data_IF_806676113173
#
_entry.id   IF_806676113173
#
_cell.length_a   1.000
_cell.length_b   1.000
_cell.length_c   1.000
_cell.angle_alpha   90.00
_cell.angle_beta   90.00
_cell.angle_gamma   90.00
#
_symmetry.space_group_name_H-M   'P 1'
#
loop_
_entity.id
_entity.type
_entity.pdbx_description
1 polymer ?
#
# COMPACT_ATOMS: atom_id res chain seq x y z
N UNK A 1 9.24 11.10 -20.58
CA UNK A 1 10.23 10.62 -19.53
C UNK A 1 10.05 9.32 -19.36
N UNK A 2 10.61 8.10 -19.32
CA UNK A 2 10.03 5.96 -18.97
C UNK A 2 9.46 7.58 -17.07
N UNK A 3 8.22 6.16 -17.00
CA UNK A 3 7.62 6.49 -15.58
C UNK A 3 7.16 5.21 -15.50
N UNK A 4 7.18 4.59 -14.12
CA UNK A 4 6.20 3.37 -13.85
C UNK A 4 4.81 3.52 -13.13
N UNK A 5 3.95 2.79 -13.62
CA UNK A 5 2.34 2.70 -12.90
C UNK A 5 2.59 2.54 -11.33
N UNK A 6 1.92 3.51 -10.37
CA UNK A 6 1.81 3.27 -9.28
C UNK A 6 0.51 2.49 -8.53
N UNK A 7 0.17 1.82 -7.74
CA UNK A 7 -0.77 1.32 -7.81
C UNK A 7 -1.01 1.65 -6.25
N UNK A 8 -2.26 1.07 -5.53
CA UNK A 8 -2.35 0.87 -4.43
C UNK A 8 -3.85 -0.25 -4.04
N UNK A 9 -2.92 -1.28 -3.83
CA UNK A 9 -3.62 -3.00 -3.81
C UNK A 9 -4.04 -3.24 -2.30
N UNK A 10 -5.53 -3.95 -2.26
CA UNK A 10 -5.70 -4.58 -0.97
C UNK A 10 -5.84 -6.05 -0.89
N UNK A 11 -5.54 -6.31 0.51
CA UNK A 11 -5.80 -7.77 0.38
C UNK A 11 -6.87 -8.63 1.53
N UNK A 12 -7.63 -9.20 1.00
CA UNK A 12 -8.54 -9.91 2.41
C UNK A 12 -7.59 -10.39 3.19
N UNK A 13 -7.78 -10.67 4.51
CA UNK A 13 -7.37 -11.20 5.08
C UNK A 13 -8.12 -11.91 6.51
N UNK A 14 -9.52 -12.32 5.89
CA UNK A 14 -10.38 -13.25 6.06
C UNK A 14 -10.97 -12.67 7.91
N UNK A 15 -11.49 -13.51 8.13
CA UNK A 15 -12.24 -13.55 9.23
C UNK A 15 -11.49 -13.32 10.89
N UNK A 16 -11.92 -12.34 11.17
CA UNK A 16 -11.52 -12.31 12.75
C UNK A 16 -11.58 -13.58 13.70
N UNK A 17 -10.70 -14.10 14.44
CA UNK A 17 -10.19 -15.30 14.96
C UNK A 17 -11.75 -15.22 16.57
N UNK A 18 -11.68 -14.24 17.01
CA UNK A 18 -12.54 -14.26 18.13
C UNK A 18 -14.39 -14.10 17.73
N UNK A 19 -14.46 -13.46 16.28
CA UNK A 19 -15.66 -13.32 15.68
C UNK A 19 -15.88 -13.83 14.48
N UNK A 20 -16.41 -14.92 13.85
CA UNK A 20 -16.02 -15.06 12.15
C UNK A 20 -17.03 -14.11 11.66
N UNK A 21 -17.87 -13.44 12.19
CA UNK A 21 -18.56 -12.37 11.49
C UNK A 21 -17.91 -11.02 11.09
N UNK A 22 -17.04 -10.74 11.66
CA UNK A 22 -15.92 -9.59 11.71
C UNK A 22 -14.83 -9.75 10.67
N UNK A 23 -14.87 -9.35 9.54
CA UNK A 23 -14.17 -9.41 8.84
C UNK A 23 -12.95 -7.98 9.46
N UNK A 24 -11.66 -9.04 9.10
CA UNK A 24 -10.41 -7.88 9.53
C UNK A 24 -10.01 -6.68 8.32
N UNK A 25 -9.81 -5.39 8.98
CA UNK A 25 -9.25 -4.65 7.77
C UNK A 25 -8.43 -5.23 6.86
N UNK A 26 -8.71 -5.00 5.40
CA UNK A 26 -7.71 -5.07 4.42
C UNK A 26 -6.33 -4.10 4.61
N UNK A 27 -5.36 -5.43 4.41
CA UNK A 27 -4.28 -5.27 4.19
C UNK A 27 -3.93 -3.88 2.88
N UNK A 28 -3.27 -3.21 3.07
CA UNK A 28 -3.00 -2.57 1.93
C UNK A 28 -1.37 -2.17 1.68
N UNK A 29 -0.83 -2.97 0.58
CA UNK A 29 0.07 -2.20 0.32
C UNK A 29 0.09 -1.59 -1.54
N UNK A 30 1.74 -1.01 -1.94
CA UNK A 30 2.11 -0.10 -3.32
C UNK A 30 2.43 -1.13 -4.16
N UNK A 31 1.78 -0.92 -5.11
CA UNK A 31 2.88 -2.06 -6.53
C UNK A 31 3.20 -0.74 -7.29
N UNK A 32 4.44 -0.83 -7.63
CA UNK A 32 5.05 -0.17 -8.86
C UNK A 32 5.49 -1.07 -9.80
N UNK A 33 4.70 -1.52 -11.18
CA UNK A 33 4.73 -1.99 -12.12
C UNK A 33 6.06 -1.18 -12.47
N UNK A 34 7.27 -2.35 -12.85
CA UNK A 34 7.88 -2.35 -13.80
C UNK A 34 8.48 -3.02 -14.67
N UNK A 35 8.18 -3.83 -14.85
CA UNK A 35 7.90 -5.00 -16.24
C UNK A 35 6.69 -4.36 -17.16
N UNK A 36 6.34 -4.78 -18.11
CA UNK A 36 5.50 -4.93 -19.03
C UNK A 36 4.45 -5.70 -18.82
N UNK A 37 4.46 -6.71 -18.49
CA UNK A 37 3.08 -7.50 -18.15
C UNK A 37 2.33 -7.36 -16.51
N UNK A 38 0.98 -7.19 -16.35
CA UNK A 38 0.26 -6.89 -15.42
C UNK A 38 1.15 -8.07 -13.85
N UNK A 39 1.46 -7.43 -12.94
CA UNK A 39 1.74 -8.30 -11.83
C UNK A 39 3.59 -8.31 -11.78
N UNK A 40 4.03 -7.64 -13.15
CA UNK A 40 5.43 -7.75 -13.23
C UNK A 40 5.87 -6.41 -12.43
N UNK A 41 6.28 -6.64 -11.36
CA UNK A 41 6.91 -5.27 -10.65
C UNK A 41 7.41 -5.19 -9.15
N UNK A 42 7.16 -4.85 -8.38
CA UNK A 42 7.52 -5.16 -6.81
C UNK A 42 6.56 -4.00 -5.68
N UNK A 43 6.51 -5.10 -5.01
CA UNK A 43 5.27 -4.56 -3.56
C UNK A 43 6.08 -3.76 -2.69
N UNK A 44 5.76 -2.88 -2.30
CA UNK A 44 6.37 -2.12 -0.93
C UNK A 44 4.46 -2.30 0.10
N UNK A 45 5.22 -2.85 1.36
CA UNK A 45 3.96 -3.49 2.07
C UNK A 45 5.09 -3.48 3.35
N UNK A 46 4.13 -2.55 4.34
CA UNK A 46 3.89 -2.91 6.39
C UNK A 46 3.58 -4.28 6.24
N UNK A 47 4.73 -4.99 7.27
CA UNK A 47 4.75 -6.41 7.87
C UNK A 47 4.54 -6.33 9.11
N UNK A 48 4.15 -7.56 9.74
CA UNK A 48 3.91 -7.38 11.07
C UNK A 48 2.76 -7.20 11.67
N UNK A 49 2.66 -7.13 12.92
CA UNK A 49 1.22 -6.54 14.12
C UNK A 49 1.70 -5.98 15.20
N UNK A 50 0.51 -5.15 15.37
CA UNK A 50 0.79 -4.41 16.64
C UNK A 50 1.58 -4.43 17.67
N UNK A 51 2.86 -3.99 18.47
CA UNK A 51 3.95 -4.18 19.02
C UNK A 51 5.29 -4.73 17.83
N UNK A 52 4.88 -4.58 16.70
CA UNK A 52 5.95 -5.20 15.85
C UNK A 52 5.97 -5.55 14.59
N UNK A 53 5.61 -4.13 14.45
CA UNK A 53 5.17 -3.58 12.79
C UNK A 53 6.81 -3.52 12.42
N UNK A 54 7.12 -3.58 10.97
CA UNK A 54 8.55 -3.80 10.41
C UNK A 54 8.20 -3.41 8.75
N UNK A 55 9.08 -2.41 7.91
CA UNK A 55 8.92 -2.52 6.73
C UNK A 55 10.55 -3.07 6.24
N UNK A 56 10.75 -3.85 4.92
CA UNK A 56 11.92 -4.53 4.42
C UNK A 56 11.96 -3.69 3.01
N UNK A 57 11.37 -3.09 2.58
CA UNK A 57 11.45 -2.20 1.05
C UNK A 57 10.65 -3.46 0.01
N UNK A 58 11.33 -2.94 -1.36
CA UNK A 58 10.35 -3.53 -2.32
C UNK A 58 10.32 -5.17 -2.39
N UNK A 59 9.62 -5.99 -2.61
CA UNK A 59 9.52 -7.40 -2.89
C UNK A 59 9.10 -7.48 -4.26
N UNK A 60 9.66 -8.71 -4.86
CA UNK A 60 9.27 -9.02 -6.08
C UNK A 60 8.15 -10.26 -5.66
N UNK A 61 6.84 -9.68 -5.81
CA UNK A 61 5.68 -10.39 -5.32
C UNK A 61 4.57 -9.81 -6.84
N UNK A 62 4.08 -10.82 -7.41
CA UNK A 62 3.59 -10.74 -8.58
C UNK A 62 1.59 -10.77 -7.37
N UNK A 63 1.30 -9.69 -7.33
CA UNK A 63 -0.16 -9.10 -6.76
C UNK A 63 -1.37 -10.31 -7.67
N UNK A 64 -1.34 -10.35 -8.66
CA UNK A 64 -2.27 -11.12 -9.96
C UNK A 64 -2.12 -12.68 -9.18
N UNK A 65 -0.97 -13.04 -8.67
CA UNK A 65 -1.45 -14.66 -8.52
C UNK A 65 -2.20 -14.78 -6.98
N UNK A 66 -2.12 -13.83 -6.27
CA UNK A 66 -2.95 -13.85 -5.05
C UNK A 66 -4.13 -14.01 -5.25
N UNK A 67 -4.64 -14.99 -4.23
CA UNK A 67 -6.14 -14.99 -3.86
C UNK A 67 -6.58 -13.89 -3.18
N UNK A 68 -5.77 -14.05 -2.61
CA UNK A 68 -6.30 -12.67 -1.47
C UNK A 68 -6.39 -11.28 -1.92
N UNK A 69 -5.80 -10.76 -3.08
CA UNK A 69 -6.04 -9.75 -3.78
C UNK A 69 -7.60 -9.54 -3.92
N UNK A 70 -7.75 -8.43 -3.02
CA UNK A 70 -9.04 -8.08 -2.96
C UNK A 70 -9.61 -6.96 -4.39
N UNK A 71 -8.65 -5.58 -4.25
CA UNK A 71 -8.90 -4.60 -4.94
C UNK A 71 -7.37 -3.75 -5.23
N UNK A 72 -7.68 -2.90 -6.74
CA UNK A 72 -6.11 -2.89 -6.95
C UNK A 72 -7.01 -1.07 -7.61
N UNK A 73 -5.89 -0.12 -7.32
CA UNK A 73 -6.65 1.17 -7.48
C UNK A 73 -4.79 1.95 -8.37
N UNK A 74 -5.07 2.22 -9.80
CA UNK A 74 -4.06 2.96 -10.06
C UNK A 74 -3.96 4.40 -9.54
N UNK A 75 -3.17 5.09 -9.19
CA UNK A 75 -3.17 6.32 -8.60
C UNK A 75 -2.27 7.25 -9.03
N UNK A 76 -1.19 6.70 -9.91
CA UNK A 76 -0.42 7.59 -10.48
C UNK A 76 1.49 6.94 -11.30
N UNK A 77 2.09 7.64 -11.23
CA UNK A 77 3.67 7.14 -11.56
C UNK A 77 4.73 7.35 -11.11
N UNK A 78 5.50 6.75 -10.47
CA UNK A 78 6.81 7.30 -10.54
C UNK A 78 7.79 7.77 -11.74
N UNK A 79 8.24 8.30 -11.91
CA UNK A 79 9.60 8.63 -12.78
C UNK A 79 10.69 8.11 -12.90
N UNK A 80 11.58 6.79 -13.59
CA UNK A 80 12.39 5.81 -12.82
C UNK A 80 13.37 6.55 -12.24
N UNK A 81 13.58 7.98 -12.76
CA UNK A 81 15.00 8.46 -12.38
C UNK A 81 14.34 9.10 -11.19
N UNK A 82 13.08 8.87 -10.40
CA UNK A 82 12.90 9.30 -9.29
C UNK A 82 12.55 8.01 -8.53
N UNK A 83 13.01 6.23 -9.00
CA UNK A 83 12.69 5.31 -8.04
C UNK A 83 13.62 5.45 -6.73
N UNK A 84 15.19 5.64 -6.49
CA UNK A 84 15.22 5.66 -5.19
C UNK A 84 14.69 7.21 -3.98
N UNK A 85 14.06 7.97 -4.96
CA UNK A 85 13.48 8.97 -4.14
C UNK A 85 12.39 8.37 -3.41
N UNK A 86 11.72 7.47 -4.48
CA UNK A 86 10.26 6.98 -3.68
C UNK A 86 11.08 6.36 -2.79
N UNK A 87 11.50 4.96 -2.88
CA UNK A 87 11.83 4.35 -1.90
C UNK A 87 12.40 4.65 -0.48
N UNK A 88 13.02 5.62 -0.89
CA UNK A 88 13.48 6.53 0.18
C UNK A 88 12.11 6.78 1.22
N UNK A 89 10.96 7.78 0.63
CA UNK A 89 10.05 8.38 1.25
C UNK A 89 9.19 7.12 1.60
N UNK A 90 8.78 5.83 1.49
CA UNK A 90 8.94 5.02 2.17
C UNK A 90 9.33 4.55 3.33
N UNK A 91 10.54 4.37 3.55
CA UNK A 91 11.67 3.86 4.49
C UNK A 91 11.39 4.66 5.45
N UNK A 92 11.10 6.21 5.13
CA UNK A 92 10.94 7.24 6.19
C UNK A 92 9.58 7.23 6.94
N UNK A 93 8.58 6.67 6.50
CA UNK A 93 7.30 6.84 7.12
C UNK A 93 7.64 5.70 8.68
N UNK A 94 7.12 6.99 9.69
CA UNK A 94 6.80 6.15 10.84
C UNK A 94 6.29 5.17 11.32
N UNK A 95 6.86 4.06 11.96
CA UNK A 95 5.91 2.97 12.19
C UNK A 95 5.80 2.84 13.72
N UNK A 96 4.92 3.14 14.36
CA UNK A 96 3.85 3.26 15.44
C UNK A 96 3.73 1.88 15.93
N UNK A 97 4.77 1.01 17.18
CA UNK A 97 4.97 -0.26 17.69
C UNK A 97 3.87 0.01 18.96
N UNK A 98 3.33 1.16 19.25
CA UNK A 98 2.74 0.69 20.76
C UNK A 98 1.66 -0.07 20.09
N UNK A 99 1.43 -1.51 21.22
CA UNK A 99 0.15 -2.09 21.01
C UNK A 99 -0.88 -1.54 21.15
N UNK A 100 -1.18 -0.75 22.13
CA UNK A 100 -2.22 0.12 22.56
C UNK A 100 -2.94 1.03 21.49
N UNK A 101 -1.92 1.22 20.64
CA UNK A 101 -2.37 2.14 19.30
C UNK A 101 -3.31 1.56 18.31
N UNK A 102 -3.84 1.98 17.78
CA UNK A 102 -5.20 1.43 16.80
C UNK A 102 -4.36 2.00 15.21
N UNK A 103 -2.78 2.24 15.22
CA UNK A 103 -2.35 2.46 13.87
C UNK A 103 -1.80 0.95 13.08
N UNK A 104 -1.84 1.00 12.05
CA UNK A 104 -1.94 -0.51 11.45
C UNK A 104 -1.17 -0.07 9.79
N UNK A 105 -1.40 -0.26 8.49
CA UNK A 105 -0.85 -0.93 7.40
C UNK A 105 -1.35 0.70 6.45
N UNK A 106 -3.07 0.50 6.72
CA UNK A 106 -3.55 1.49 6.53
C UNK A 106 -2.88 2.73 6.52
N UNK A 107 -2.89 3.09 7.79
CA UNK A 107 -2.26 4.55 8.56
C UNK A 107 -0.71 4.75 7.87
N UNK A 108 0.03 4.18 7.56
CA UNK A 108 1.12 3.64 7.15
C UNK A 108 1.11 4.44 5.72
N UNK A 109 0.30 3.24 4.52
CA UNK A 109 -0.15 3.84 3.53
C UNK A 109 -0.42 4.98 3.39
N UNK A 110 -1.67 5.58 4.27
CA UNK A 110 -1.91 7.28 4.21
C UNK A 110 -0.91 8.40 4.13
N UNK A 111 0.29 7.88 5.28
CA UNK A 111 1.03 8.68 5.60
C UNK A 111 2.04 8.89 4.31
N UNK A 112 2.42 7.77 3.69
CA UNK A 112 2.85 7.53 2.17
C UNK A 112 2.45 8.23 1.33
N UNK A 113 1.19 7.95 1.02
CA UNK A 113 0.60 8.84 0.04
C UNK A 113 0.47 10.30 0.16
N UNK A 114 0.50 11.05 1.55
CA UNK A 114 1.01 12.53 1.84
C UNK A 114 2.26 12.63 1.50
N UNK A 115 3.35 11.91 1.31
CA UNK A 115 4.57 12.25 1.14
C UNK A 115 5.00 12.01 -0.64
N UNK A 116 4.08 11.06 -1.08
CA UNK A 116 4.11 10.96 -2.64
C UNK A 116 3.28 12.26 -3.80
N UNK A 117 2.25 12.74 -3.10
CA UNK A 117 1.63 14.06 -3.73
C UNK A 117 2.65 15.21 -3.28
N UNK A 118 3.57 15.26 -2.96
CA UNK A 118 4.21 16.62 -2.63
C UNK A 118 5.06 16.07 -3.38
N UNK A 119 5.83 15.00 -4.39
CA UNK A 119 6.47 14.68 -5.06
C UNK A 119 5.86 14.77 -6.31
N UNK A 120 5.04 14.81 -6.41
CA UNK A 120 3.83 14.77 -7.96
C UNK A 120 3.82 13.08 -8.52
N UNK A 121 3.57 12.03 -7.35
CA UNK A 121 3.72 10.97 -8.02
C UNK A 121 2.32 10.51 -8.03
N UNK A 122 1.84 11.09 -7.29
CA UNK A 122 -0.03 11.08 -7.02
C UNK A 122 -0.66 12.06 -8.05
N UNK A 123 -1.87 11.75 -8.70
CA UNK A 123 -2.90 12.53 -9.17
C UNK A 123 -3.61 13.00 -8.39
N UNK A 124 -4.02 14.34 -9.13
CA UNK A 124 -4.48 15.10 -7.91
C UNK A 124 -6.01 14.89 -7.45
N UNK A 125 -6.96 13.56 -7.79
CA UNK A 125 -8.11 13.59 -8.26
C UNK A 125 -8.34 12.07 -6.95
N UNK A 126 -6.71 11.60 -6.67
CA UNK A 126 -6.45 10.30 -6.12
C UNK A 126 -6.15 11.10 -4.04
N UNK A 127 -7.06 11.92 -3.56
CA UNK A 127 -6.96 12.77 -1.75
C UNK A 127 -7.39 11.43 -1.19
N UNK A 128 -7.01 11.69 -0.01
CA UNK A 128 -6.33 10.16 0.90
C UNK A 128 -8.04 9.70 1.42
N UNK A 129 -9.44 11.02 1.30
CA UNK A 129 -10.45 10.19 1.45
C UNK A 129 -11.13 9.64 0.01
N UNK A 130 -11.03 9.66 -0.98
CA UNK A 130 -11.03 9.28 -2.42
C UNK A 130 -10.78 7.47 -2.20
N UNK A 131 -9.04 7.78 -1.71
CA UNK A 131 -8.86 6.13 -1.80
C UNK A 131 -9.26 5.48 -0.77
N UNK A 132 -9.45 6.11 0.58
CA UNK A 132 -10.42 5.32 1.58
C UNK A 132 -11.74 5.09 0.94
N UNK A 133 -12.61 5.77 0.39
CA UNK A 133 -13.51 5.38 -0.01
C UNK A 133 -13.88 4.32 -1.09
N UNK A 134 -13.10 3.70 -1.84
CA UNK A 134 -12.11 3.24 -3.11
C UNK A 134 -12.01 2.16 -2.65
N UNK A 135 -11.18 2.38 -1.47
CA UNK A 135 -10.28 0.57 -0.53
C UNK A 135 -10.97 0.19 0.35
N UNK A 136 -12.67 0.58 0.72
CA UNK A 136 -13.15 0.61 1.89
C UNK A 136 -13.29 -1.22 1.98
N UNK A 137 -13.76 -1.51 3.14
CA UNK A 137 -14.10 -2.49 3.41
C UNK A 137 -15.75 -2.68 3.07
N UNK A 138 -16.01 -4.00 2.50
CA UNK A 138 -17.21 -4.29 2.24
C UNK A 138 -18.08 -4.47 3.43
N UNK A 139 -19.34 -3.59 3.74
CA UNK A 139 -20.51 -3.42 5.03
C UNK A 139 -21.26 -5.03 4.95
#
# INVERSE_FOLDING_TARGET
MASYPLYIITYDRGESWDDSTKKKPFHWAFFLQTGSDPGEGLEFQLHGMPGAFYYSGGEAVNPESSDAKNQELEIGSVPVDKYARFTQLLANVPIIIDESSKWNCQDWSLEALDRFRREGFIEEQYQNNVIKYWLREDK
#
